data_IF_931125761557
#
_entry.id   IF_931125761557
#
_cell.length_a   1.000
_cell.length_b   1.000
_cell.length_c   1.000
_cell.angle_alpha   90.00
_cell.angle_beta   90.00
_cell.angle_gamma   90.00
#
_symmetry.space_group_name_H-M   'P 1'
#
loop_
_entity.id
_entity.type
_entity.pdbx_description
1 polymer ?
#
# COMPACT_ATOMS: atom_id res chain seq x y z
N UNK A 1 17.36 16.03 18.07
CA UNK A 1 16.66 15.22 17.45
C UNK A 1 15.18 15.05 17.27
N UNK A 2 14.28 16.26 16.45
CA UNK A 2 13.04 15.63 16.39
C UNK A 2 12.34 14.63 15.84
N UNK A 3 11.63 13.52 15.93
CA UNK A 3 11.39 12.19 15.87
C UNK A 3 10.08 12.41 14.79
N UNK A 4 11.13 12.36 13.49
CA UNK A 4 9.76 12.36 12.05
C UNK A 4 8.68 11.77 12.42
N UNK A 5 7.16 12.70 12.26
CA UNK A 5 6.25 12.12 12.64
C UNK A 5 5.85 11.23 11.53
N UNK A 6 5.43 10.03 11.77
CA UNK A 6 5.12 8.37 11.19
C UNK A 6 4.36 9.04 10.22
N UNK A 7 4.02 8.71 8.84
CA UNK A 7 2.78 8.44 8.09
C UNK A 7 1.99 7.83 8.46
N UNK A 8 0.41 8.19 9.06
CA UNK A 8 -0.54 7.44 8.87
C UNK A 8 -1.62 7.50 7.50
N UNK A 9 -1.82 6.40 7.25
CA UNK A 9 -3.33 5.72 6.16
C UNK A 9 -3.70 5.13 6.50
N UNK A 10 -4.92 6.24 6.26
CA UNK A 10 -6.70 5.84 6.18
C UNK A 10 -6.61 4.50 5.72
N UNK A 11 -7.68 3.59 6.29
CA UNK A 11 -8.04 2.20 6.15
C UNK A 11 -8.34 2.33 4.53
N UNK A 12 -9.05 3.44 3.89
CA UNK A 12 -9.62 3.40 2.55
C UNK A 12 -8.45 3.47 1.62
N UNK A 13 -7.50 4.17 1.77
CA UNK A 13 -5.96 4.75 1.54
C UNK A 13 -5.44 3.26 1.23
N UNK A 14 -5.46 2.75 1.94
CA UNK A 14 -4.53 1.04 2.06
C UNK A 14 -5.83 -0.04 1.00
N UNK A 15 -7.11 0.21 1.40
CA UNK A 15 -8.02 -0.82 0.04
C UNK A 15 -7.48 0.13 -1.09
N UNK A 16 -7.91 1.07 -1.34
CA UNK A 16 -7.74 1.97 -2.87
C UNK A 16 -6.17 1.45 -3.57
N UNK A 17 -5.47 1.42 -2.81
CA UNK A 17 -3.88 1.01 -3.25
C UNK A 17 -3.80 -0.13 -3.34
N UNK A 18 -4.31 -1.34 -2.57
CA UNK A 18 -4.13 -2.93 -2.67
C UNK A 18 -4.97 -2.88 -3.88
N UNK A 19 -6.36 -2.13 -4.32
CA UNK A 19 -7.14 -2.70 -5.09
C UNK A 19 -6.43 -2.21 -6.62
N UNK A 20 -5.73 -1.27 -6.40
CA UNK A 20 -5.30 -0.49 -7.73
C UNK A 20 -4.01 -1.40 -7.95
N UNK A 21 -3.26 -1.66 -7.47
CA UNK A 21 -1.90 -2.93 -7.48
C UNK A 21 -2.79 -4.31 -8.07
N UNK A 22 -4.27 -4.88 -7.77
CA UNK A 22 -4.47 -5.66 -8.29
C UNK A 22 -5.42 -5.50 -9.76
N UNK A 23 -5.50 -4.73 -9.81
CA UNK A 23 -6.95 -4.30 -10.84
C UNK A 23 -5.95 -3.37 -12.38
N UNK A 24 -5.11 -2.32 -11.51
CA UNK A 24 -3.93 -1.84 -12.75
C UNK A 24 -3.28 -3.26 -13.35
N UNK A 25 -2.98 -4.07 -13.01
CA UNK A 25 -1.70 -4.97 -13.64
C UNK A 25 -0.43 -4.24 -13.39
N UNK A 26 -0.54 -3.35 -12.93
CA UNK A 26 1.20 -2.59 -12.52
C UNK A 26 1.65 -3.11 -11.61
N UNK A 27 3.41 -3.02 -11.71
CA UNK A 27 4.17 -3.20 -10.38
C UNK A 27 3.71 -2.20 -9.38
N UNK A 28 4.14 -3.45 -8.22
CA UNK A 28 3.66 -2.50 -6.27
C UNK A 28 4.51 -1.13 -6.67
N UNK A 29 5.97 -1.46 -7.05
CA UNK A 29 6.50 -0.07 -7.40
C UNK A 29 5.98 1.29 -8.08
N UNK A 30 5.58 0.74 -9.28
CA UNK A 30 5.03 1.36 -9.93
C UNK A 30 3.72 2.51 -8.73
N UNK A 31 2.96 1.55 -8.86
CA UNK A 31 1.45 2.43 -8.14
C UNK A 31 2.36 2.79 -6.45
N UNK A 32 2.89 2.44 -5.89
CA UNK A 32 3.65 2.79 -4.66
C UNK A 32 3.98 4.92 -4.93
N UNK A 33 4.94 4.82 -6.44
CA UNK A 33 5.50 6.10 -6.49
C UNK A 33 4.71 6.91 -6.97
N UNK A 34 3.13 6.61 -7.85
CA UNK A 34 2.46 6.99 -8.46
C UNK A 34 1.41 8.01 -7.33
N UNK A 35 1.14 6.98 -5.54
CA UNK A 35 0.24 7.19 -4.59
C UNK A 35 1.19 8.23 -3.73
N UNK A 36 2.89 8.20 -4.11
CA UNK A 36 3.94 8.89 -3.22
C UNK A 36 3.76 7.84 -2.22
N UNK A 37 3.64 6.50 -2.01
CA UNK A 37 3.46 6.03 -1.01
C UNK A 37 4.92 4.87 -0.47
N UNK A 38 5.96 4.92 0.29
CA UNK A 38 6.67 3.67 0.42
C UNK A 38 6.50 2.23 -0.08
N UNK A 39 6.85 1.88 -1.44
CA UNK A 39 6.95 0.48 -1.49
C UNK A 39 6.97 -0.90 -1.30
N UNK A 40 7.78 -0.56 0.18
CA UNK A 40 7.47 -1.79 1.44
C UNK A 40 6.44 -1.66 2.04
N UNK A 41 5.77 -0.48 2.04
CA UNK A 41 4.21 -0.14 3.02
C UNK A 41 3.34 -0.69 1.94
N UNK A 42 3.30 -0.40 0.97
CA UNK A 42 2.53 -1.46 -0.55
C UNK A 42 2.37 -2.72 -0.50
N UNK A 43 4.04 -3.35 -0.33
CA UNK A 43 4.08 -4.67 -0.16
C UNK A 43 3.06 -5.44 0.62
N UNK A 44 3.47 -4.77 2.33
CA UNK A 44 3.13 -5.10 3.38
C UNK A 44 1.22 -4.96 3.28
N UNK A 45 0.90 -4.53 2.83
CA UNK A 45 -0.49 -3.86 2.70
C UNK A 45 -1.49 -5.19 1.65
N UNK A 46 -0.79 -5.22 0.40
CA UNK A 46 -0.87 -6.29 -0.25
C UNK A 46 -0.83 -7.55 0.41
N UNK A 47 0.16 -8.01 0.78
CA UNK A 47 0.28 -9.36 1.64
C UNK A 47 -0.84 -9.33 2.76
N UNK A 48 -1.27 -8.53 3.80
CA UNK A 48 -1.59 -8.56 4.29
C UNK A 48 -3.32 -8.52 3.92
N UNK A 49 -3.73 -7.69 2.78
CA UNK A 49 -4.74 -8.11 2.43
C UNK A 49 -4.88 -9.67 1.43
N UNK A 50 -4.35 -10.29 1.66
CA UNK A 50 -4.07 -11.59 1.03
C UNK A 50 -4.51 -12.60 1.95
N UNK A 51 -4.21 -12.72 3.07
CA UNK A 51 -4.44 -13.09 4.49
C UNK A 51 -5.49 -12.84 4.93
N UNK A 52 -6.30 -11.70 4.87
CA UNK A 52 -7.83 -11.14 5.38
C UNK A 52 -8.61 -11.70 4.23
N UNK A 53 -8.19 -11.84 3.22
CA UNK A 53 -9.48 -12.38 2.00
C UNK A 53 -8.94 -14.24 2.32
N UNK A 54 -8.04 -14.71 2.88
CA UNK A 54 -8.58 -15.98 3.11
C UNK A 54 -7.47 -16.82 2.22
N UNK A 55 -6.65 -16.28 1.14
CA UNK A 55 -5.80 -16.60 0.43
C UNK A 55 -4.45 -17.13 0.44
#
# INVERSE_FOLDING_TARGET
>A
MSKRKRRTFTKEQKADAVRLVRTSGESIGTVARNLDIGENSLRQWVAQANIDEGK
#
